data_IF_314717419394
#
_entry.id   IF_314717419394
#
_cell.length_a   1.000
_cell.length_b   1.000
_cell.length_c   1.000
_cell.angle_alpha   90.00
_cell.angle_beta   90.00
_cell.angle_gamma   90.00
#
_symmetry.space_group_name_H-M   'P 1'
#
loop_
_entity.id
_entity.type
_entity.pdbx_description
1 polymer ?
#
# COMPACT_ATOMS: atom_id res chain seq x y z
N UNK A 1 10.85 -8.36 -58.31
CA UNK A 1 11.80 -8.15 -57.32
C UNK A 1 10.71 -7.25 -56.38
N UNK A 2 10.97 -7.48 -55.16
CA UNK A 2 9.91 -7.52 -54.28
C UNK A 2 9.90 -5.94 -53.31
N UNK A 3 8.47 -5.88 -53.05
CA UNK A 3 7.86 -4.49 -52.62
C UNK A 3 7.81 -4.89 -51.00
N UNK A 4 8.24 -3.64 -50.28
CA UNK A 4 7.63 -3.58 -48.91
C UNK A 4 8.74 -2.90 -47.47
N UNK A 5 8.11 -1.61 -47.66
CA UNK A 5 8.32 -0.47 -46.36
C UNK A 5 6.90 -0.93 -45.86
N UNK A 6 7.52 -0.44 -44.85
CA UNK A 6 6.39 0.06 -43.37
C UNK A 6 6.45 -1.43 -42.43
N UNK A 7 6.34 -0.54 -41.30
CA UNK A 7 5.50 -1.21 -39.89
C UNK A 7 6.26 -1.02 -38.76
N UNK A 8 6.87 -0.07 -37.86
CA UNK A 8 7.30 -0.30 -36.46
C UNK A 8 6.90 0.81 -35.79
N UNK A 9 5.71 0.87 -35.65
CA UNK A 9 5.06 2.45 -34.98
C UNK A 9 3.56 1.69 -34.02
N UNK A 10 3.48 0.99 -33.29
CA UNK A 10 2.19 0.91 -32.78
C UNK A 10 2.84 -0.53 -31.31
N UNK A 11 3.28 -0.25 -30.64
CA UNK A 11 4.04 -0.71 -29.03
C UNK A 11 3.60 -0.07 -27.75
N UNK A 12 3.68 1.69 -27.80
CA UNK A 12 3.76 1.93 -26.77
C UNK A 12 2.09 2.29 -26.32
N UNK A 13 1.17 2.00 -26.45
CA UNK A 13 -0.13 1.96 -26.07
C UNK A 13 -0.77 1.37 -25.27
N UNK A 14 -0.47 -0.07 -25.60
CA UNK A 14 -1.51 -0.87 -24.80
C UNK A 14 -1.57 -1.27 -23.16
N UNK A 15 -0.25 -0.33 -22.81
CA UNK A 15 0.43 -0.64 -21.17
C UNK A 15 -0.74 0.31 -20.24
N UNK A 16 -0.55 1.62 -20.88
CA UNK A 16 -1.47 2.73 -20.57
C UNK A 16 -3.12 2.73 -20.28
N UNK A 17 -3.53 1.62 -21.69
CA UNK A 17 -5.11 2.31 -21.92
C UNK A 17 -5.95 0.82 -21.40
N UNK A 18 -4.96 0.00 -20.63
CA UNK A 18 -5.44 -1.57 -19.30
C UNK A 18 -5.31 -0.94 -17.93
N UNK A 19 -4.75 0.19 -17.69
CA UNK A 19 -4.72 0.83 -16.49
C UNK A 19 -5.94 1.84 -16.16
N UNK A 20 -6.56 2.05 -17.46
CA UNK A 20 -7.44 3.36 -17.47
C UNK A 20 -9.09 2.60 -16.96
N UNK A 21 -8.95 1.43 -17.54
CA UNK A 21 -10.21 0.75 -17.25
C UNK A 21 -10.85 0.31 -15.67
N UNK A 22 -9.60 0.37 -15.17
CA UNK A 22 -9.57 -0.36 -13.87
C UNK A 22 -9.40 0.77 -12.30
N UNK A 23 -10.44 1.49 -12.51
CA UNK A 23 -10.77 3.09 -11.57
C UNK A 23 -12.21 3.21 -11.23
N UNK A 24 -13.35 2.16 -11.77
CA UNK A 24 -14.26 2.78 -11.23
C UNK A 24 -15.27 1.28 -10.47
N UNK A 25 -14.04 0.37 -9.66
CA UNK A 25 -14.24 -0.62 -9.20
C UNK A 25 -13.41 -0.62 -8.24
N UNK A 26 -12.13 0.22 -7.48
CA UNK A 26 -11.45 0.53 -6.41
C UNK A 26 -12.92 0.98 -5.62
N UNK A 27 -12.95 0.05 -4.55
CA UNK A 27 -13.57 0.03 -2.96
C UNK A 27 -12.77 1.34 -2.47
N UNK A 28 -13.48 2.59 -2.67
CA UNK A 28 -12.12 3.67 -1.51
C UNK A 28 -12.21 2.99 -0.64
N UNK A 29 -10.78 3.11 -0.38
CA UNK A 29 -10.11 2.93 1.12
C UNK A 29 -11.20 3.32 2.11
N UNK A 30 -11.31 2.40 2.86
CA UNK A 30 -12.74 2.08 3.45
C UNK A 30 -12.09 2.17 4.84
N UNK A 31 -12.48 2.99 6.42
CA UNK A 31 -12.51 1.84 7.45
C UNK A 31 -12.34 0.12 7.91
N UNK A 32 -13.39 0.04 7.13
CA UNK A 32 -13.90 -1.14 7.20
C UNK A 32 -12.53 -2.69 6.61
N UNK A 33 -11.74 -2.01 5.57
CA UNK A 33 -10.93 -2.64 4.79
C UNK A 33 -9.79 -2.55 5.90
N UNK A 34 -9.04 -1.26 5.90
CA UNK A 34 -8.05 -1.28 6.82
C UNK A 34 -8.30 -2.05 8.25
N UNK A 35 -9.41 -2.22 8.99
CA UNK A 35 -9.60 -2.56 10.10
C UNK A 35 -9.52 -3.99 10.15
N UNK A 36 -9.73 -4.45 9.06
CA UNK A 36 -9.53 -6.23 8.43
C UNK A 36 -8.23 -6.41 8.52
N UNK A 37 -7.28 -5.59 7.87
CA UNK A 37 -5.57 -5.87 8.15
C UNK A 37 -5.26 -5.99 9.16
N UNK A 38 -5.76 -4.73 9.99
CA UNK A 38 -5.69 -4.70 12.04
C UNK A 38 -5.72 -5.91 12.82
N UNK A 39 -7.30 -6.44 12.57
CA UNK A 39 -7.18 -7.22 13.03
C UNK A 39 -7.06 -8.73 12.38
N UNK A 40 -6.83 -8.81 11.62
CA UNK A 40 -6.35 -10.54 11.14
C UNK A 40 -5.36 -11.02 12.08
N UNK A 41 -5.89 -12.22 12.17
CA UNK A 41 -5.21 -13.24 12.98
C UNK A 41 -4.83 -14.75 12.02
N UNK A 42 -3.09 -15.01 11.88
CA UNK A 42 -2.18 -13.97 12.71
C UNK A 42 -1.96 -12.68 12.16
N UNK A 43 -1.45 -11.76 12.79
CA UNK A 43 -1.30 -10.38 12.17
C UNK A 43 -0.37 -10.31 10.98
N UNK A 44 -0.78 -9.56 10.03
CA UNK A 44 0.12 -9.90 8.80
C UNK A 44 0.55 -8.16 8.44
N UNK A 45 1.94 -7.93 8.58
CA UNK A 45 2.48 -6.32 8.12
C UNK A 45 1.63 -6.12 6.78
N UNK A 46 1.92 -5.24 6.65
CA UNK A 46 1.19 -4.26 4.87
C UNK A 46 1.66 -2.69 5.07
N UNK A 47 1.56 -2.54 3.82
CA UNK A 47 1.57 -1.14 3.73
C UNK A 47 0.82 -0.50 3.28
N UNK A 48 0.72 1.07 3.63
CA UNK A 48 -0.34 2.00 2.80
C UNK A 48 0.39 2.96 2.29
N UNK A 49 0.15 2.99 1.23
CA UNK A 49 0.51 4.03 -0.22
C UNK A 49 -0.85 5.54 -0.19
N UNK A 50 -0.04 6.74 0.13
CA UNK A 50 -1.11 7.52 0.01
C UNK A 50 -0.82 8.65 -0.93
N UNK A 51 -2.09 9.04 -1.61
CA UNK A 51 -1.69 9.92 -3.05
C UNK A 51 -0.69 11.01 -3.32
N UNK A 52 0.01 11.12 -2.54
CA UNK A 52 0.89 12.09 -2.72
C UNK A 52 2.32 11.37 -2.53
N UNK A 53 2.00 9.85 -2.62
CA UNK A 53 3.36 8.85 -2.64
C UNK A 53 4.06 8.51 -1.46
N UNK A 54 3.75 9.14 -0.28
CA UNK A 54 4.00 8.92 1.37
C UNK A 54 3.51 7.44 1.43
N UNK A 55 4.32 6.66 1.75
CA UNK A 55 4.58 4.73 2.01
C UNK A 55 4.70 4.93 3.96
N UNK A 56 3.90 4.17 4.47
CA UNK A 56 4.05 3.40 5.34
C UNK A 56 3.86 2.12 5.77
N UNK A 57 5.04 1.30 6.89
CA UNK A 57 4.86 0.35 6.77
C UNK A 57 4.25 -0.68 7.92
N UNK A 58 2.85 -1.27 8.18
CA UNK A 58 2.86 -1.48 9.44
C UNK A 58 3.26 -2.87 9.50
N UNK A 59 4.16 -2.82 10.93
CA UNK A 59 4.53 -4.05 11.03
C UNK A 59 3.95 -5.10 12.49
N UNK A 60 3.01 -4.34 12.91
CA UNK A 60 2.44 -4.89 14.35
C UNK A 60 1.01 -4.29 14.39
N UNK A 61 0.20 -4.38 14.83
CA UNK A 61 -1.40 -3.87 14.92
C UNK A 61 -1.08 -2.41 15.75
N UNK A 62 -0.38 -2.34 16.70
CA UNK A 62 -0.53 -1.09 17.58
C UNK A 62 0.20 0.06 17.32
N UNK A 63 1.18 -0.05 15.91
CA UNK A 63 1.24 0.63 15.18
C UNK A 63 0.52 2.03 14.52
N UNK A 64 -0.59 1.39 14.51
CA UNK A 64 -1.74 2.14 14.12
C UNK A 64 -3.37 2.00 14.66
N UNK A 65 -3.78 3.19 14.53
CA UNK A 65 -5.11 3.39 15.07
C UNK A 65 -6.23 4.33 14.01
N UNK A 66 -7.18 3.11 13.71
CA UNK A 66 -8.11 3.20 12.47
C UNK A 66 -9.34 4.32 13.13
N UNK A 67 -9.48 5.54 12.68
CA UNK A 67 -10.92 6.01 13.05
C UNK A 67 -11.58 5.98 11.86
N UNK A 68 -12.71 6.60 11.78
CA UNK A 68 -13.84 6.51 10.59
C UNK A 68 -13.31 7.09 9.24
N UNK A 69 -12.50 8.29 8.92
CA UNK A 69 -12.25 8.98 8.39
C UNK A 69 -10.88 8.62 7.88
N UNK A 70 -10.06 8.74 9.14
CA UNK A 70 -8.44 8.77 9.58
C UNK A 70 -8.11 7.80 10.07
N UNK A 71 -6.95 7.16 9.96
CA UNK A 71 -5.69 6.69 10.83
C UNK A 71 -4.69 7.61 11.34
N UNK A 72 -4.87 7.38 12.44
CA UNK A 72 -3.20 7.53 12.99
C UNK A 72 -1.91 6.51 13.10
N UNK A 73 -1.35 6.82 12.48
CA UNK A 73 0.23 5.63 12.44
C UNK A 73 0.90 6.87 13.50
N UNK A 74 1.66 5.35 14.20
CA UNK A 74 2.71 5.38 15.22
C UNK A 74 3.81 4.77 14.26
N UNK A 75 4.88 5.58 14.63
CA UNK A 75 6.29 4.84 14.24
C UNK A 75 7.08 4.70 15.34
N UNK A 76 7.72 3.51 15.31
CA UNK A 76 8.60 3.69 16.39
C UNK A 76 9.71 3.80 16.22
N UNK A 77 11.10 4.27 17.68
CA UNK A 77 11.90 4.53 16.90
C UNK A 77 13.13 3.33 16.99
N UNK A 78 12.72 2.36 17.39
CA UNK A 78 13.02 0.76 16.64
C UNK A 78 11.87 -0.35 16.70
N UNK A 79 12.62 -1.30 16.32
CA UNK A 79 11.56 -2.53 16.30
C UNK A 79 11.03 -3.21 16.79
N UNK A 80 11.10 -2.84 18.41
CA UNK A 80 10.82 -3.27 19.42
C UNK A 80 9.47 -2.50 19.84
N UNK A 81 8.14 -3.21 19.93
CA UNK A 81 6.71 -2.39 20.16
C UNK A 81 6.23 -1.44 21.68
N UNK A 82 7.48 -2.23 22.41
CA UNK A 82 7.63 -1.30 23.51
C UNK A 82 8.72 -0.03 23.55
N UNK A 83 9.10 0.89 22.73
CA UNK A 83 10.42 1.13 22.79
C UNK A 83 9.60 2.55 22.03
N UNK A 84 9.52 3.89 22.95
CA UNK A 84 8.66 5.21 22.63
C UNK A 84 8.32 5.50 21.73
N UNK A 85 6.94 6.12 21.05
CA UNK A 85 6.63 6.25 19.94
C UNK A 85 6.92 7.67 19.65
N UNK A 86 8.28 7.61 18.92
CA UNK A 86 8.76 9.01 17.82
C UNK A 86 7.74 10.24 17.60
N UNK A 87 7.44 9.37 16.55
CA UNK A 87 6.35 10.27 15.84
C UNK A 87 4.91 9.56 15.69
N UNK A 88 3.77 10.78 15.78
CA UNK A 88 2.20 10.43 15.48
C UNK A 88 2.15 11.10 14.16
N UNK A 89 1.39 10.31 12.93
CA UNK A 89 1.20 10.89 11.84
C UNK A 89 -0.33 10.76 11.08
N UNK A 90 -1.16 11.42 11.36
CA UNK A 90 -2.68 11.29 10.73
C UNK A 90 -2.37 11.12 9.62
N UNK A 91 -3.19 10.54 8.82
CA UNK A 91 -3.63 10.02 7.43
C UNK A 91 -5.27 10.02 7.19
N UNK A 92 -5.60 10.92 5.80
CA UNK A 92 -6.64 10.63 5.74
C UNK A 92 -6.98 9.23 4.71
N UNK A 93 -8.31 8.71 5.45
CA UNK A 93 -8.35 7.56 4.47
C UNK A 93 -8.82 7.52 3.24
N UNK A 94 -9.10 8.95 2.94
CA UNK A 94 -9.76 9.68 1.64
C UNK A 94 -8.56 9.73 0.44
N UNK A 95 -7.28 10.11 0.85
CA UNK A 95 -5.62 10.15 0.78
C UNK A 95 -5.19 9.01 0.41
N UNK A 96 -5.84 8.05 0.78
CA UNK A 96 -4.89 6.57 0.88
C UNK A 96 -5.41 5.78 -0.06
N UNK A 97 -4.25 5.60 -1.10
CA UNK A 97 -4.41 5.45 -2.60
C UNK A 97 -4.44 3.88 -2.88
N UNK A 98 -3.31 3.17 -1.70
CA UNK A 98 -3.15 1.33 -1.81
C UNK A 98 -2.99 1.00 -0.55
N UNK A 99 -3.49 -0.20 -0.15
CA UNK A 99 -2.82 -1.12 1.20
C UNK A 99 -2.74 -2.31 0.21
N UNK A 100 -1.81 -2.63 0.74
CA UNK A 100 -1.26 -4.26 0.24
C UNK A 100 -0.20 -4.80 1.42
N UNK A 101 -0.72 -6.44 1.53
CA UNK A 101 0.11 -7.12 2.49
C UNK A 101 1.66 -7.15 2.09
N UNK A 102 2.94 -6.52 3.15
CA UNK A 102 3.82 -6.54 3.10
C UNK A 102 4.12 -8.31 2.44
N UNK A 103 5.17 -8.57 1.87
CA UNK A 103 5.17 -10.19 1.44
C UNK A 103 5.92 -10.64 2.48
N UNK A 104 5.81 -11.89 2.51
CA UNK A 104 5.94 -12.63 4.10
C UNK A 104 7.44 -12.13 4.82
N UNK A 105 7.89 -12.32 5.91
CA UNK A 105 8.94 -11.15 6.24
C UNK A 105 9.66 -12.59 5.81
N UNK A 106 11.01 -11.74 5.12
CA UNK A 106 11.87 -12.25 4.96
C UNK A 106 12.74 -13.15 5.72
N UNK A 107 12.10 -14.60 6.08
CA UNK A 107 12.58 -15.55 6.40
C UNK A 107 14.65 -14.93 6.66
N UNK A 108 14.70 -14.65 8.19
CA UNK A 108 16.04 -14.56 8.53
C UNK A 108 17.05 -15.27 7.95
N UNK A 109 18.18 -14.67 6.65
CA UNK A 109 19.17 -15.35 5.97
C UNK A 109 19.60 -15.85 7.53
N UNK A 110 19.69 -16.92 7.54
CA UNK A 110 20.61 -17.53 8.32
C UNK A 110 22.13 -17.77 8.32
N UNK A 111 23.10 -17.48 9.30
CA UNK A 111 24.48 -17.36 8.91
C UNK A 111 25.05 -18.32 10.10
#
# INVERSE_FOLDING_TARGET
MSKQQTLAFVKTRAIAAMKLRANEDQPMISFQRIASYVGAEPFRPFRITTAGGRTFEIRHPEMIQVGRSTMTIFTFLSDEPNEAKEREVEVSLLLTESVEPLGAPARSQEA
#
